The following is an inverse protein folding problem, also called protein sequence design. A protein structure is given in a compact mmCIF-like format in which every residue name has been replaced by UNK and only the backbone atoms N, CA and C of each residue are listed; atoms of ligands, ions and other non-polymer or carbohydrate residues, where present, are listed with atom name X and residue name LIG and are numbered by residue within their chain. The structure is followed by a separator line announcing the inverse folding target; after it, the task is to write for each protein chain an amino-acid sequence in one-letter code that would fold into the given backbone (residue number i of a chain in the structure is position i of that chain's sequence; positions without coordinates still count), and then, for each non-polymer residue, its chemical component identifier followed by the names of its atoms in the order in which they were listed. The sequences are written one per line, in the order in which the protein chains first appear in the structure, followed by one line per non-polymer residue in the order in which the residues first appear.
data_IF_053209880766
#
_entry.id   IF_053209880766
#
_cell.length_a   1.000
_cell.length_b   1.000
_cell.length_c   1.000
_cell.angle_alpha   90.00
_cell.angle_beta   90.00
_cell.angle_gamma   90.00
#
_symmetry.space_group_name_H-M   'P 1'
#
loop_
_entity.id
_entity.type
_entity.pdbx_description
1 polymer ?
#
# COMPACT_ATOMS: atom_id res chain seq x y z
N UNK A 1 5.58 1.63 12.86
CA UNK A 1 5.57 0.18 12.28
C UNK A 1 6.00 0.20 10.82
N UNK A 2 5.20 0.14 10.22
CA UNK A 2 5.47 0.62 8.72
C UNK A 2 6.32 1.87 8.40
N UNK A 3 6.99 2.69 9.22
CA UNK A 3 7.94 3.56 8.50
C UNK A 3 9.18 3.23 8.47
N UNK A 4 9.94 1.29 8.65
CA UNK A 4 10.77 1.17 8.22
C UNK A 4 10.62 -0.38 6.98
N UNK A 5 9.42 0.04 6.46
CA UNK A 5 9.28 -0.87 5.23
C UNK A 5 9.23 0.09 4.10
N UNK A 6 9.75 -0.62 3.37
CA UNK A 6 9.96 -0.25 1.81
C UNK A 6 8.08 -0.19 0.89
N UNK A 7 8.65 0.58 -0.44
CA UNK A 7 7.33 0.51 -1.16
C UNK A 7 7.08 -0.79 -1.46
N UNK A 8 8.03 -1.31 -1.68
CA UNK A 8 7.80 -2.62 -2.46
C UNK A 8 8.07 -4.01 -1.52
N UNK A 9 7.84 -3.49 -0.18
CA UNK A 9 7.73 -4.45 0.59
C UNK A 9 5.82 -4.62 0.78
N UNK A 10 5.78 -3.21 1.49
CA UNK A 10 4.01 -3.01 1.13
C UNK A 10 3.43 -3.39 0.34
N UNK A 11 3.38 -3.42 -0.88
CA UNK A 11 2.98 -4.04 -1.96
C UNK A 11 2.95 -5.64 -2.07
N UNK A 12 3.69 -6.06 -2.03
CA UNK A 12 4.27 -7.53 -1.68
C UNK A 12 3.15 -8.08 -0.70
N UNK A 13 3.02 -7.14 0.61
CA UNK A 13 2.09 -7.72 1.50
C UNK A 13 1.06 -7.45 1.08
N UNK A 14 0.35 -6.54 0.60
CA UNK A 14 -0.64 -6.60 0.44
C UNK A 14 -1.45 -7.38 -1.11
N UNK A 15 -0.48 -7.64 -1.95
CA UNK A 15 -0.59 -8.67 -2.72
C UNK A 15 -0.93 -9.99 -1.94
N UNK A 16 0.02 -9.95 -0.57
CA UNK A 16 -0.14 -11.43 -0.11
C UNK A 16 -1.70 -11.72 0.73
N UNK A 17 -2.23 -10.34 1.19
CA UNK A 17 -3.12 -10.30 2.33
C UNK A 17 -4.56 -10.87 0.74
N UNK A 18 -4.34 -10.22 -0.08
CA UNK A 18 -5.66 -10.17 -0.82
C UNK A 18 -5.38 -11.21 -1.41
N UNK A 19 -4.54 -12.23 -1.66
CA UNK A 19 -4.49 -13.49 -2.37
C UNK A 19 -4.89 -14.61 -0.93
N UNK A 20 -4.84 -14.21 0.05
CA UNK A 20 -5.43 -14.99 1.09
C UNK A 20 -7.06 -14.68 1.52
N UNK A 21 -7.36 -13.61 1.15
CA UNK A 21 -8.67 -13.47 1.35
C UNK A 21 -9.55 -13.99 -0.17
N UNK A 22 -8.85 -13.49 -1.13
CA UNK A 22 -9.57 -14.77 -2.30
C UNK A 22 -9.49 -15.98 -2.10
N UNK A 23 -8.58 -16.54 -1.65
CA UNK A 23 -8.48 -18.44 -1.39
C UNK A 23 -9.40 -18.85 -0.68
N UNK A 24 -9.71 -18.14 0.67
CA UNK A 24 -10.06 -18.65 1.85
C UNK A 24 -11.10 -18.40 2.29
N UNK A 25 -12.24 -19.40 1.84
CA UNK A 25 -13.72 -19.94 1.93
C UNK A 25 -14.03 -19.98 3.18
N UNK A 26 -13.00 -20.25 4.48
CA UNK A 26 -13.54 -20.32 5.92
C UNK A 26 -12.95 -19.11 6.66
N UNK A 27 -12.87 -18.28 6.11
CA UNK A 27 -12.44 -16.83 7.00
C UNK A 27 -13.43 -16.61 7.91
N UNK A 28 -12.96 -16.68 8.87
CA UNK A 28 -13.88 -15.84 9.98
C UNK A 28 -14.22 -14.32 9.57
N UNK A 29 -15.19 -13.21 9.81
CA UNK A 29 -15.60 -12.64 9.64
C UNK A 29 -14.43 -11.20 10.64
N UNK A 30 -14.25 -11.87 11.31
CA UNK A 30 -13.21 -11.03 12.20
C UNK A 30 -11.54 -11.15 11.60
N UNK A 31 -11.18 -12.39 11.43
CA UNK A 31 -10.27 -12.01 10.19
C UNK A 31 -10.34 -11.75 9.14
N UNK A 32 -11.42 -11.87 8.26
CA UNK A 32 -11.50 -11.43 7.41
C UNK A 32 -11.07 -9.78 7.58
N UNK A 33 -11.83 -8.56 8.52
CA UNK A 33 -11.94 -7.70 8.65
C UNK A 33 -10.54 -7.32 9.49
N UNK A 34 -9.93 -8.02 10.24
CA UNK A 34 -8.52 -7.86 10.38
C UNK A 34 -7.35 -7.85 9.18
N UNK A 35 -7.60 -8.70 8.37
CA UNK A 35 -6.36 -8.16 7.07
C UNK A 35 -6.95 -7.04 6.22
N UNK A 36 -8.63 -6.77 6.01
CA UNK A 36 -8.87 -5.83 4.93
C UNK A 36 -8.47 -4.46 6.00
N UNK A 37 -8.42 -4.32 7.22
CA UNK A 37 -7.89 -3.02 7.79
C UNK A 37 -6.50 -3.08 7.46
N UNK A 38 -5.54 -4.13 7.83
CA UNK A 38 -3.49 -4.13 7.59
C UNK A 38 -3.99 -3.60 6.15
N UNK A 39 -4.34 -4.45 4.84
CA UNK A 39 -4.28 -3.78 3.73
C UNK A 39 -4.30 -2.67 3.54
N UNK A 40 -5.46 -1.80 4.06
CA UNK A 40 -6.45 -0.73 3.75
C UNK A 40 -5.38 0.55 4.91
N UNK A 41 -4.46 0.00 5.64
CA UNK A 41 -2.79 0.70 6.40
C UNK A 41 -1.84 1.24 5.09
N UNK A 42 -1.93 -0.36 4.35
CA UNK A 42 -0.84 -0.30 3.40
C UNK A 42 -1.05 0.43 2.29
N UNK A 43 -2.66 0.56 1.84
CA UNK A 43 -2.29 1.32 0.63
C UNK A 43 -2.27 2.58 1.42
N UNK A 44 -2.73 3.03 2.15
CA UNK A 44 -2.43 4.42 2.86
C UNK A 44 -0.99 4.87 2.71
N UNK A 45 -0.47 4.29 3.22
CA UNK A 45 1.50 3.99 3.35
C UNK A 45 1.73 4.55 1.72
N UNK A 46 1.19 3.46 1.07
CA UNK A 46 1.36 3.48 -0.14
C UNK A 46 1.88 4.79 -1.33
N UNK A 47 0.55 5.02 -1.09
CA UNK A 47 -0.08 6.41 -1.88
C UNK A 47 0.42 7.71 -1.06
N UNK A 48 1.31 7.44 0.26
CA UNK A 48 1.89 8.52 0.73
C UNK A 48 3.16 8.72 -0.13
N UNK A 49 4.09 7.50 0.47
CA UNK A 49 4.96 7.10 -0.62
C UNK A 49 4.91 7.79 -2.41
N UNK A 50 3.88 7.38 -2.99
CA UNK A 50 3.18 8.10 -4.29
C UNK A 50 3.58 9.09 -4.32
N UNK A 51 2.83 9.68 -3.34
CA UNK A 51 2.72 11.20 -3.50
C UNK A 51 4.13 11.89 -3.39
N UNK A 52 4.72 11.81 -2.63
CA UNK A 52 6.32 12.07 -1.80
C UNK A 52 7.06 11.64 -3.63
N UNK A 53 6.79 10.80 -4.11
CA UNK A 53 7.49 10.45 -5.22
C UNK A 53 7.59 11.49 -6.70
N UNK A 54 6.14 11.56 -6.50
CA UNK A 54 5.20 12.95 -7.68
C UNK A 54 6.14 14.41 -7.55
N UNK A 55 5.66 14.52 -5.95
CA UNK A 55 6.64 15.77 -5.71
C UNK A 55 8.27 16.01 -6.06
N UNK A 56 8.41 14.66 -5.66
CA UNK A 56 9.95 14.62 -6.09
C UNK A 56 10.85 14.68 -8.06
N UNK A 57 9.37 14.27 -8.21
CA UNK A 57 9.65 14.30 -9.92
C UNK A 57 9.64 15.36 -10.53
N UNK A 58 8.55 16.15 -9.60
CA UNK A 58 7.84 17.62 -9.99
C UNK A 58 9.03 18.47 -10.05
N UNK A 59 9.95 18.28 -8.75
CA UNK A 59 10.90 19.02 -8.94
C UNK A 59 12.50 18.94 -9.91
N UNK A 60 12.31 17.58 -10.08
CA UNK A 60 13.43 17.37 -11.26
C UNK A 60 13.16 17.58 -12.27
N UNK A 61 12.06 17.67 -12.65
CA UNK A 61 11.33 17.55 -14.39
C UNK A 61 10.82 19.17 -14.30
N UNK A 62 11.27 20.10 -14.60
CA UNK A 62 11.31 21.54 -14.54
C UNK A 62 10.20 21.82 -14.90
N UNK A 63 9.00 22.92 -13.97
CA UNK A 63 7.95 22.95 -14.31
C UNK A 63 7.48 24.25 -15.34
N UNK A 64 8.58 24.70 -15.88
CA UNK A 64 8.08 25.72 -16.42
C UNK A 64 7.98 25.20 -18.29
N UNK A 65 7.58 24.08 -18.25
CA UNK A 65 7.23 23.81 -19.41
C UNK A 65 5.33 23.84 -19.05
N UNK A 66 4.65 24.28 -17.83
CA UNK A 66 3.59 24.32 -17.51
C UNK A 66 3.17 25.93 -18.57
#
# INVERSE_FOLDING_TARGET
MYSSMSYDEAIKRIEQIVCELEQSDALSMDAYQAKAKEAKELLTFCQKELVDWEKKMESIVTPEEL
#
